data_IF_816377691647
#
_entry.id   IF_816377691647
#
_cell.length_a   1.000
_cell.length_b   1.000
_cell.length_c   1.000
_cell.angle_alpha   90.00
_cell.angle_beta   90.00
_cell.angle_gamma   90.00
#
_symmetry.space_group_name_H-M   'P 1'
#
loop_
_entity.id
_entity.type
_entity.pdbx_description
1 polymer ?
#
# COMPACT_ATOMS: atom_id res chain seq x y z
N UNK A 1 -10.14 -16.13 -18.67
CA UNK A 1 -10.92 -14.53 -19.22
C UNK A 1 -11.53 -13.92 -18.10
N UNK A 2 -11.63 -13.18 -17.61
CA UNK A 2 -10.31 -12.00 -17.15
C UNK A 2 -10.31 -12.52 -15.59
N UNK A 3 -9.03 -12.32 -15.23
CA UNK A 3 -8.16 -11.45 -14.45
C UNK A 3 -9.36 -10.07 -13.70
N UNK A 4 -9.75 -10.49 -12.70
CA UNK A 4 -9.97 -9.91 -11.32
C UNK A 4 -8.81 -10.03 -10.43
N UNK A 5 -7.30 -9.33 -10.92
CA UNK A 5 -6.69 -8.90 -10.14
C UNK A 5 -7.63 -8.32 -9.01
N UNK A 6 -7.23 -8.58 -7.45
CA UNK A 6 -8.04 -8.02 -6.67
C UNK A 6 -8.79 -6.88 -6.88
N UNK A 7 -10.22 -6.32 -6.67
CA UNK A 7 -10.60 -5.14 -6.72
C UNK A 7 -10.24 -4.21 -4.99
N UNK A 8 -10.01 -4.96 -4.49
CA UNK A 8 -9.44 -4.49 -3.06
C UNK A 8 -8.19 -3.68 -3.39
N UNK A 9 -7.44 -4.44 -4.15
CA UNK A 9 -5.90 -3.56 -4.19
C UNK A 9 -5.88 -2.58 -5.54
N UNK A 10 -6.97 -2.49 -6.34
CA UNK A 10 -7.16 -1.79 -6.77
C UNK A 10 -7.96 -0.02 -6.43
N UNK A 11 -9.02 -0.11 -5.89
CA UNK A 11 -9.69 0.63 -5.05
C UNK A 11 -8.97 1.31 -4.19
N UNK A 12 -7.47 0.35 -3.42
CA UNK A 12 -6.99 0.48 -2.49
C UNK A 12 -5.65 2.01 -3.50
N UNK A 13 -4.86 1.29 -4.61
CA UNK A 13 -4.42 2.28 -5.42
C UNK A 13 -5.35 3.60 -5.94
N UNK A 14 -6.56 3.66 -6.16
CA UNK A 14 -7.20 4.89 -6.54
C UNK A 14 -7.16 5.71 -5.48
N UNK A 15 -7.58 4.96 -3.56
CA UNK A 15 -7.37 6.16 -2.77
C UNK A 15 -5.89 6.22 -2.42
N UNK A 16 -4.41 5.56 -2.68
CA UNK A 16 -3.61 6.41 -2.07
C UNK A 16 -2.84 7.29 -3.40
N UNK A 17 -3.36 6.98 -4.55
CA UNK A 17 -2.75 7.89 -5.45
C UNK A 17 -2.88 8.89 -5.54
N UNK A 18 -3.39 10.09 -5.08
CA UNK A 18 -3.82 11.30 -5.02
C UNK A 18 -2.81 11.90 -3.51
N UNK A 19 -2.78 10.90 -2.50
CA UNK A 19 -1.85 11.04 -1.54
C UNK A 19 -0.28 10.72 -1.65
N UNK A 20 0.00 9.94 -3.25
CA UNK A 20 1.24 9.64 -3.00
C UNK A 20 2.64 10.94 -2.86
N UNK A 21 2.27 11.32 -3.95
CA UNK A 21 2.68 12.72 -4.83
C UNK A 21 3.29 13.75 -3.52
N UNK A 22 2.81 14.00 -2.40
CA UNK A 22 3.33 14.90 -1.20
C UNK A 22 4.38 14.32 -0.71
N UNK A 23 4.46 12.55 -0.71
CA UNK A 23 5.52 11.67 -0.25
C UNK A 23 6.99 11.67 -1.29
N UNK A 24 6.93 12.25 -2.30
CA UNK A 24 7.19 11.40 -3.33
C UNK A 24 7.60 10.37 -3.89
N UNK A 25 6.16 9.58 -3.49
CA UNK A 25 6.20 7.92 -3.53
C UNK A 25 5.42 8.18 -4.95
N UNK A 26 5.59 6.96 -5.83
CA UNK A 26 4.84 6.03 -6.82
C UNK A 26 4.41 4.34 -6.32
N UNK A 27 3.03 4.23 -6.94
CA UNK A 27 2.69 2.78 -7.41
C UNK A 27 3.43 2.10 -8.47
N UNK A 28 4.28 1.20 -8.21
CA UNK A 28 5.05 0.16 -8.87
C UNK A 28 4.10 -0.81 -8.97
N UNK A 29 3.63 -1.30 -9.78
CA UNK A 29 2.99 -2.81 -10.01
C UNK A 29 3.47 -4.17 -9.96
N UNK A 30 3.34 -4.77 -9.56
CA UNK A 30 4.36 -5.94 -9.04
C UNK A 30 3.68 -7.36 -9.73
N UNK A 31 3.20 -7.67 -10.60
CA UNK A 31 2.07 -8.47 -11.36
C UNK A 31 0.33 -8.06 -10.58
N UNK A 32 0.14 -8.87 -10.33
CA UNK A 32 -1.48 -8.85 -10.78
C UNK A 32 -2.06 -9.30 -9.23
N UNK A 33 -1.14 -9.44 -7.85
CA UNK A 33 -1.61 -9.75 -6.42
C UNK A 33 -0.64 -9.04 -5.82
N UNK A 34 0.02 -7.63 -6.28
CA UNK A 34 0.71 -7.04 -5.31
C UNK A 34 1.04 -6.02 -6.16
N UNK A 35 1.79 -4.91 -5.23
CA UNK A 35 2.41 -3.92 -5.96
C UNK A 35 3.07 -2.88 -4.45
N UNK A 36 4.15 -2.12 -5.40
CA UNK A 36 5.33 -1.31 -4.38
C UNK A 36 4.43 -0.03 -4.35
N UNK A 37 5.19 0.50 -3.17
CA UNK A 37 5.38 1.69 -3.22
C UNK A 37 6.57 2.41 -3.52
N UNK A 38 7.10 3.15 -4.04
CA UNK A 38 8.26 3.60 -4.23
C UNK A 38 8.62 4.87 -3.97
N UNK A 39 9.85 5.09 -4.00
CA UNK A 39 10.58 6.53 -4.12
C UNK A 39 12.05 6.14 -4.95
N UNK A 40 11.81 7.19 -6.26
CA UNK A 40 12.68 6.42 -6.79
C UNK A 40 12.80 5.17 -7.05
N UNK A 41 14.41 4.89 -6.76
CA UNK A 41 14.30 3.58 -7.12
C UNK A 41 14.41 2.72 -6.11
N UNK A 42 14.05 2.98 -4.51
CA UNK A 42 13.79 2.67 -3.14
C UNK A 42 12.53 1.94 -3.19
N UNK A 43 11.65 0.76 -2.79
CA UNK A 43 10.92 0.13 -2.50
C UNK A 43 10.80 0.68 -0.49
N UNK A 44 9.38 1.08 -0.48
CA UNK A 44 9.33 2.21 0.70
C UNK A 44 8.40 0.88 1.75
N UNK A 45 7.51 0.38 0.83
CA UNK A 45 6.34 -0.66 1.22
C UNK A 45 6.20 -1.29 -0.16
N UNK A 46 5.74 -3.03 0.56
CA UNK A 46 4.68 -3.74 -0.54
C UNK A 46 3.72 -3.99 -0.17
N UNK A 47 2.80 -4.18 -0.86
CA UNK A 47 1.36 -4.91 -0.47
C UNK A 47 0.92 -5.32 -1.23
N UNK A 48 0.70 -6.64 -0.94
CA UNK A 48 0.02 -8.42 -1.48
C UNK A 48 -1.42 -8.34 -1.50
N UNK A 49 -1.85 -8.88 -2.24
CA UNK A 49 -3.27 -9.62 -1.81
C UNK A 49 -2.81 -11.38 -1.53
N UNK A 50 -3.42 -11.59 -0.58
CA UNK A 50 -2.89 -12.75 -0.20
C UNK A 50 -4.60 -13.80 -0.33
N UNK A 51 -5.37 -13.16 -0.71
CA UNK A 51 -6.69 -14.14 -0.79
C UNK A 51 -8.05 -13.68 0.33
N UNK A 52 -7.96 -14.19 1.43
CA UNK A 52 -8.50 -13.84 2.25
C UNK A 52 -8.08 -12.11 3.42
N UNK A 53 -6.86 -12.38 3.23
CA UNK A 53 -5.55 -11.57 4.01
C UNK A 53 -4.99 -10.30 2.98
N UNK A 54 -4.81 -9.30 3.43
CA UNK A 54 -3.59 -8.38 2.18
C UNK A 54 -2.56 -7.99 3.53
N UNK A 55 -1.46 -8.57 2.78
CA UNK A 55 0.33 -8.61 3.67
C UNK A 55 0.48 -7.34 3.56
N UNK A 56 0.84 -6.53 4.18
CA UNK A 56 1.78 -4.99 4.71
C UNK A 56 3.11 -5.43 4.56
N UNK A 57 4.37 -5.20 3.78
CA UNK A 57 5.56 -5.09 3.98
C UNK A 57 5.94 -4.07 4.34
N UNK A 58 6.44 -3.62 5.41
CA UNK A 58 7.06 -1.95 5.53
C UNK A 58 8.40 -2.02 6.81
N UNK A 59 9.54 -1.55 6.31
CA UNK A 59 11.15 -1.59 7.40
C UNK A 59 11.16 -2.99 7.97
N UNK A 60 11.35 -4.05 6.99
CA UNK A 60 11.89 -5.50 7.25
C UNK A 60 10.54 -6.04 8.52
N UNK A 61 9.50 -5.35 8.78
CA UNK A 61 8.30 -6.25 9.59
C UNK A 61 7.29 -6.39 8.26
N UNK A 62 6.20 -7.26 8.45
CA UNK A 62 5.12 -7.64 7.63
C UNK A 62 4.01 -7.62 8.72
N UNK A 63 3.05 -7.30 8.07
CA UNK A 63 1.26 -6.88 8.72
C UNK A 63 0.60 -7.51 7.93
N UNK A 64 -0.53 -8.59 8.48
CA UNK A 64 -1.36 -9.00 8.06
C UNK A 64 -3.14 -8.37 8.09
N UNK A 65 -3.48 -8.25 7.43
CA UNK A 65 -5.07 -7.91 7.39
C UNK A 65 -6.30 -8.52 6.93
N UNK A 66 -6.53 -9.09 7.83
CA UNK A 66 -8.03 -9.65 7.27
C UNK A 66 -9.25 -8.77 6.74
N UNK A 67 -9.21 -8.97 5.60
CA UNK A 67 -10.42 -8.63 4.45
C UNK A 67 -11.71 -8.42 4.74
N UNK A 68 -12.35 -8.79 5.79
CA UNK A 68 -13.47 -9.08 5.92
C UNK A 68 -13.67 -8.05 6.51
N UNK A 69 -12.42 -7.35 7.68
CA UNK A 69 -12.93 -6.26 9.07
C UNK A 69 -11.92 -5.03 8.35
N UNK A 70 -11.15 -5.64 7.51
CA UNK A 70 -10.36 -4.38 6.94
C UNK A 70 -10.75 -4.09 5.26
N UNK A 71 -11.54 -3.11 5.14
CA UNK A 71 -11.67 -2.31 4.22
C UNK A 71 -10.87 -1.82 3.08
N UNK A 72 -10.37 -1.67 2.24
CA UNK A 72 -9.25 -0.55 1.36
C UNK A 72 -9.28 0.89 1.98
N UNK A 73 -10.01 1.36 2.45
CA UNK A 73 -10.13 2.98 3.16
C UNK A 73 -9.26 2.92 4.17
N UNK A 74 -9.72 1.76 4.71
CA UNK A 74 -8.69 1.68 6.25
C UNK A 74 -7.66 1.46 6.11
N UNK A 75 -7.20 0.29 5.26
CA UNK A 75 -6.01 0.45 5.11
C UNK A 75 -5.60 1.35 4.76
N UNK A 76 -5.97 2.11 3.70
CA UNK A 76 -5.12 3.38 3.25
C UNK A 76 -4.89 4.82 4.01
N UNK A 77 -5.89 4.75 5.57
CA UNK A 77 -5.72 5.71 6.08
C UNK A 77 -4.45 5.28 6.98
N UNK A 78 -4.38 4.06 6.92
CA UNK A 78 -3.40 2.95 8.00
C UNK A 78 -2.39 3.70 7.16
N UNK A 79 -1.97 3.14 6.28
CA UNK A 79 -0.23 3.57 5.23
C UNK A 79 -0.36 5.12 4.95
N UNK A 80 -1.21 6.14 5.10
CA UNK A 80 -0.84 7.60 4.90
C UNK A 80 -0.65 7.96 6.35
N UNK A 81 -1.23 7.69 7.22
CA UNK A 81 -0.65 7.83 8.80
C UNK A 81 0.55 7.52 8.56
N UNK A 82 1.00 5.80 8.74
CA UNK A 82 2.88 5.62 8.74
C UNK A 82 3.57 6.83 7.73
N UNK A 83 3.06 6.74 6.61
CA UNK A 83 3.96 7.71 5.48
C UNK A 83 4.26 9.28 6.50
N UNK A 84 3.02 9.64 7.17
CA UNK A 84 3.30 11.08 7.76
C UNK A 84 3.74 11.21 8.93
N UNK A 85 3.85 10.29 9.52
CA UNK A 85 4.50 10.00 11.15
C UNK A 85 6.38 9.72 10.53
N UNK A 86 6.57 9.11 9.14
CA UNK A 86 7.77 8.95 8.97
C UNK A 86 8.44 10.17 8.15
N UNK A 87 7.94 10.91 7.65
CA UNK A 87 7.88 12.28 7.14
C UNK A 87 8.46 13.05 8.50
N UNK A 88 7.24 13.26 9.66
CA UNK A 88 7.61 14.10 10.76
C UNK A 88 8.86 13.84 11.20
N UNK A 89 9.62 12.72 11.40
CA UNK A 89 10.71 11.97 11.70
C UNK A 89 11.93 12.25 11.20
N UNK A 90 12.10 12.41 9.74
CA UNK A 90 13.09 13.06 8.90
C UNK A 90 13.19 14.52 9.06
N UNK A 91 12.25 15.61 9.41
CA UNK A 91 12.60 16.72 9.37
C UNK A 91 12.98 17.26 10.56
N UNK A 92 12.98 16.24 11.58
CA UNK A 92 13.33 16.53 13.22
C UNK A 92 14.25 16.35 13.49
#
# INVERSE_FOLDING_TARGET
MYLDMSKYLDELKDILRPHLAKYGLKILPRGQSQFSLVRGSEIVMTIRDAQEVVELSYKQKKYSYDKWYTKPEHLAHTIINVLEAQEKQVSS
#
